data_IF_307566847994
#
_entry.id   IF_307566847994
#
_cell.length_a   1.000
_cell.length_b   1.000
_cell.length_c   1.000
_cell.angle_alpha   90.00
_cell.angle_beta   90.00
_cell.angle_gamma   90.00
#
_symmetry.space_group_name_H-M   'P 1'
#
loop_
_entity.id
_entity.type
_entity.pdbx_description
1 polymer ?
#
# COMPACT_ATOMS: atom_id res chain seq x y z
N UNK A 1 17.19 59.32 10.13
CA UNK A 1 16.01 57.96 9.89
C UNK A 1 16.36 56.82 9.06
N UNK A 2 17.09 55.99 9.29
CA UNK A 2 17.37 55.10 8.12
C UNK A 2 16.27 53.93 7.92
N UNK A 3 15.00 53.78 7.18
CA UNK A 3 14.40 53.02 6.95
C UNK A 3 15.18 51.44 6.59
N UNK A 4 14.25 50.26 7.23
CA UNK A 4 14.61 49.10 6.91
C UNK A 4 14.15 48.08 5.83
N UNK A 5 14.93 48.15 4.94
CA UNK A 5 14.50 47.69 3.26
C UNK A 5 14.44 46.00 3.71
N UNK A 6 12.72 45.86 3.69
CA UNK A 6 12.39 44.55 3.83
C UNK A 6 12.85 43.84 2.51
N UNK A 7 13.70 42.63 2.49
CA UNK A 7 13.53 41.81 1.45
C UNK A 7 12.65 40.91 1.24
N UNK A 8 12.28 41.22 0.06
CA UNK A 8 11.00 39.79 0.05
C UNK A 8 11.61 38.68 -0.28
N UNK A 9 12.09 37.75 0.19
CA UNK A 9 12.13 36.38 0.22
C UNK A 9 11.40 35.71 -0.65
N UNK A 10 11.04 35.82 -1.95
CA UNK A 10 9.84 35.04 -2.36
C UNK A 10 10.47 33.46 -1.98
N UNK A 11 10.10 32.58 -1.80
CA UNK A 11 10.54 31.20 -1.41
C UNK A 11 10.66 30.67 -2.93
N UNK A 12 11.39 29.79 -3.43
CA UNK A 12 11.39 29.15 -4.54
C UNK A 12 10.31 27.85 -4.75
N UNK A 13 9.69 27.96 -5.38
CA UNK A 13 8.21 27.24 -6.24
C UNK A 13 9.14 25.59 -5.89
N UNK A 14 8.46 24.79 -5.07
CA UNK A 14 8.65 23.56 -4.45
C UNK A 14 8.77 22.78 -6.13
N UNK A 15 9.70 21.67 -6.21
CA UNK A 15 10.27 21.16 -7.30
C UNK A 15 8.76 20.34 -8.02
N UNK A 16 8.43 20.20 -8.75
CA UNK A 16 6.95 19.49 -9.48
C UNK A 16 7.71 18.47 -9.48
N UNK A 17 6.54 17.22 -8.54
CA UNK A 17 6.64 15.86 -8.75
C UNK A 17 7.24 15.36 -9.44
N UNK A 18 8.07 13.91 -9.30
CA UNK A 18 8.34 13.12 -10.38
C UNK A 18 7.97 12.80 -11.53
N UNK A 19 6.72 12.57 -11.03
CA UNK A 19 5.26 11.57 -12.34
C UNK A 19 5.07 13.40 -13.16
N UNK A 20 5.16 14.36 -12.72
CA UNK A 20 4.88 15.06 -13.67
C UNK A 20 5.91 15.99 -14.53
N UNK A 21 7.43 15.70 -13.85
CA UNK A 21 8.57 15.46 -15.15
C UNK A 21 8.92 14.97 -15.78
N UNK A 22 8.46 13.37 -15.52
CA UNK A 22 8.48 12.56 -16.39
C UNK A 22 7.22 11.98 -17.10
N UNK A 23 6.46 12.76 -17.73
CA UNK A 23 4.83 12.42 -17.80
C UNK A 23 4.86 11.10 -18.63
N UNK A 24 5.85 11.68 -19.86
CA UNK A 24 5.88 10.49 -20.93
C UNK A 24 5.49 9.14 -20.41
N UNK A 25 6.45 9.12 -19.36
CA UNK A 25 6.92 7.52 -18.85
C UNK A 25 6.19 7.15 -17.97
N UNK A 26 5.13 8.10 -17.11
CA UNK A 26 3.91 7.85 -16.69
C UNK A 26 3.02 7.27 -17.36
N UNK A 27 2.71 7.94 -18.34
CA UNK A 27 1.74 7.80 -19.75
C UNK A 27 1.83 6.52 -20.05
N UNK A 28 3.54 5.91 -20.21
CA UNK A 28 3.46 4.34 -21.09
C UNK A 28 3.56 3.03 -20.23
N UNK A 29 3.35 3.26 -18.92
CA UNK A 29 3.06 2.37 -18.33
C UNK A 29 1.38 2.62 -17.86
N UNK A 30 1.41 0.89 -17.83
CA UNK A 30 -0.28 0.49 -17.52
C UNK A 30 -1.13 1.32 -16.19
N UNK A 31 -1.94 1.63 -16.04
CA UNK A 31 -2.75 2.31 -15.21
C UNK A 31 -2.61 1.53 -13.70
N UNK A 32 -3.21 0.32 -14.01
CA UNK A 32 -3.28 -0.70 -12.82
C UNK A 32 -3.40 -1.76 -12.91
N UNK A 33 -2.65 -2.69 -12.11
CA UNK A 33 -2.68 -4.21 -12.12
C UNK A 33 -3.70 -4.83 -11.57
N UNK A 34 -3.43 -6.06 -11.89
CA UNK A 34 -4.19 -7.41 -10.98
C UNK A 34 -4.85 -7.07 -9.57
N UNK A 35 -5.44 -7.64 -9.31
CA UNK A 35 -5.87 -8.21 -7.78
C UNK A 35 -4.72 -8.83 -7.36
N UNK A 36 -3.89 -8.34 -6.59
CA UNK A 36 -3.41 -9.51 -5.22
C UNK A 36 -4.08 -9.82 -4.30
N UNK A 37 -4.09 -11.14 -4.31
CA UNK A 37 -5.24 -11.71 -2.72
C UNK A 37 -4.49 -11.75 -2.08
N UNK A 38 -5.30 -11.89 -0.70
CA UNK A 38 -4.62 -12.07 0.51
C UNK A 38 -5.72 -12.43 1.00
N UNK A 39 -5.18 -13.56 2.95
CA UNK A 39 -6.32 -14.09 3.48
C UNK A 39 -7.58 -13.91 3.61
N UNK A 40 -8.35 -14.26 3.71
CA UNK A 40 -10.10 -14.36 3.69
C UNK A 40 -10.78 -13.32 2.42
N UNK A 41 -10.03 -13.86 1.00
CA UNK A 41 -10.50 -13.45 0.14
C UNK A 41 -11.19 -12.00 -0.30
N UNK A 42 -9.81 -10.90 0.55
CA UNK A 42 -9.60 -9.90 0.28
C UNK A 42 -8.56 -9.47 -0.98
N UNK A 43 -7.96 -8.48 -1.61
CA UNK A 43 -6.68 -8.16 -1.81
C UNK A 43 -6.43 -6.16 -1.90
N UNK A 44 -5.32 -6.06 -2.81
CA UNK A 44 -4.67 -4.84 -3.15
C UNK A 44 -4.66 -5.08 -4.42
N UNK A 45 -5.17 -3.83 -5.21
CA UNK A 45 -4.80 -3.26 -6.48
C UNK A 45 -3.61 -2.33 -6.68
N UNK A 46 -2.51 -2.95 -7.17
CA UNK A 46 -1.57 -2.10 -7.42
C UNK A 46 -1.73 -0.98 -8.54
N UNK A 47 -1.42 0.55 -8.48
CA UNK A 47 -1.79 0.74 -9.76
C UNK A 47 -0.60 2.24 -9.43
N UNK A 48 -0.14 3.15 -10.60
CA UNK A 48 0.01 4.02 -10.87
C UNK A 48 -0.63 5.39 -10.30
N UNK A 49 0.12 6.69 -9.49
CA UNK A 49 -0.21 7.70 -9.23
C UNK A 49 -1.61 8.12 -9.89
N UNK A 50 -2.64 8.38 -9.90
CA UNK A 50 -3.82 9.16 -10.72
C UNK A 50 -3.39 10.44 -10.77
N UNK A 51 -4.03 11.04 -12.08
CA UNK A 51 -3.89 12.26 -12.07
C UNK A 51 -5.24 12.64 -12.47
N UNK A 52 -5.65 14.27 -12.20
CA UNK A 52 -7.01 14.75 -12.17
C UNK A 52 -7.48 14.60 -13.76
N UNK A 53 -8.64 14.60 -14.28
CA UNK A 53 -9.13 14.71 -15.13
C UNK A 53 -8.79 16.22 -16.27
N UNK A 54 -9.36 17.43 -15.21
CA UNK A 54 -8.18 18.28 -15.69
C UNK A 54 -6.52 18.25 -16.37
N UNK A 55 -5.60 18.24 -15.33
CA UNK A 55 -4.77 17.78 -15.91
C UNK A 55 -4.76 16.33 -17.24
N UNK A 56 -4.68 15.76 -17.17
CA UNK A 56 -5.33 15.03 -18.62
C UNK A 56 -5.34 15.54 -19.43
N UNK A 57 -6.63 16.42 -19.46
CA UNK A 57 -7.10 17.27 -20.88
C UNK A 57 -6.04 18.52 -21.02
N UNK A 58 -5.24 19.22 -20.13
CA UNK A 58 -3.89 19.99 -20.50
C UNK A 58 -3.13 19.34 -21.19
N UNK A 59 -2.77 18.09 -20.72
CA UNK A 59 -1.38 17.31 -21.32
C UNK A 59 -1.83 17.08 -22.80
N UNK A 60 -2.94 16.58 -22.76
CA UNK A 60 -3.47 16.14 -24.23
C UNK A 60 -3.73 17.44 -25.13
N UNK A 61 -4.11 18.61 -24.72
CA UNK A 61 -3.70 19.98 -25.54
C UNK A 61 -2.26 20.75 -25.98
N UNK A 62 -1.38 19.77 -24.89
CA UNK A 62 0.30 20.34 -24.64
C UNK A 62 0.84 19.19 -26.08
N UNK A 63 -0.12 18.43 -26.55
CA UNK A 63 0.69 17.37 -27.69
C UNK A 63 1.07 16.51 -27.06
N UNK A 64 1.00 15.83 -25.28
CA UNK A 64 1.92 15.02 -24.67
C UNK A 64 1.00 14.00 -24.96
N UNK A 65 1.63 12.46 -25.73
CA UNK A 65 0.78 11.13 -26.01
C UNK A 65 0.48 10.48 -24.24
N UNK A 66 0.02 10.34 -23.96
CA UNK A 66 -0.41 9.33 -23.02
C UNK A 66 -1.21 8.54 -23.61
N UNK A 67 -0.72 7.09 -23.32
CA UNK A 67 -0.47 5.61 -23.71
C UNK A 67 -2.22 4.96 -22.99
N UNK A 68 -1.45 5.23 -21.31
CA UNK A 68 -2.78 4.49 -20.70
C UNK A 68 -3.09 5.79 -19.13
N UNK A 69 -4.03 6.51 -19.82
CA UNK A 69 -4.58 7.73 -18.94
C UNK A 69 -5.24 6.68 -17.96
N UNK A 70 -5.43 7.34 -16.83
CA UNK A 70 -5.70 7.01 -15.25
C UNK A 70 -6.15 8.25 -14.83
N UNK A 71 -7.54 8.36 -14.29
CA UNK A 71 -7.82 9.08 -13.08
C UNK A 71 -8.04 8.26 -12.02
N UNK A 72 -8.92 8.56 -10.89
CA UNK A 72 -9.47 7.87 -9.77
C UNK A 72 -11.00 7.56 -10.57
N UNK A 73 -11.87 8.90 -10.66
CA UNK A 73 -13.02 7.97 -10.89
C UNK A 73 -12.97 6.83 -12.03
N UNK A 74 -12.50 7.21 -13.15
CA UNK A 74 -12.34 6.39 -14.21
C UNK A 74 -12.28 4.66 -13.56
N UNK A 75 -10.96 4.40 -12.52
CA UNK A 75 -10.47 3.41 -11.80
C UNK A 75 -11.75 2.64 -10.82
N UNK A 76 -12.27 3.94 -10.19
CA UNK A 76 -13.11 2.81 -9.26
C UNK A 76 -14.47 2.39 -10.27
N UNK A 77 -15.11 3.27 -11.17
CA UNK A 77 -15.75 2.91 -11.80
C UNK A 77 -15.45 1.19 -12.68
N UNK A 78 -14.30 1.74 -13.07
CA UNK A 78 -13.93 0.27 -13.60
C UNK A 78 -13.60 -0.95 -13.24
N UNK A 79 -13.14 -0.83 -11.41
CA UNK A 79 -13.38 -1.68 -10.67
C UNK A 79 -14.96 -2.42 -10.25
N UNK A 80 -15.43 -1.46 -10.12
CA UNK A 80 -17.05 -1.72 -10.03
C UNK A 80 -17.66 -2.77 -10.76
N UNK A 81 -17.47 -2.18 -12.69
CA UNK A 81 -17.49 -2.87 -13.18
C UNK A 81 -17.31 -4.15 -13.11
N UNK A 82 -16.01 -4.42 -12.44
CA UNK A 82 -15.46 -5.98 -12.60
C UNK A 82 -15.90 -6.52 -11.38
N UNK A 83 -17.10 -5.90 -10.35
CA UNK A 83 -17.41 -6.78 -9.70
C UNK A 83 -16.53 -6.26 -8.48
N UNK A 84 -15.83 -5.24 -8.46
CA UNK A 84 -14.76 -5.01 -6.97
C UNK A 84 -15.01 -3.23 -6.67
N UNK A 85 -15.95 -3.63 -5.16
CA UNK A 85 -15.68 -2.41 -4.90
C UNK A 85 -14.64 -1.71 -3.76
N UNK A 86 -13.97 -0.35 -4.52
CA UNK A 86 -12.69 0.12 -3.62
C UNK A 86 -12.91 0.82 -2.71
N UNK A 87 -12.31 0.50 -1.79
CA UNK A 87 -12.59 1.47 -0.37
C UNK A 87 -12.11 2.50 0.22
N UNK A 88 -10.60 2.20 -0.07
CA UNK A 88 -9.38 2.82 0.21
C UNK A 88 -8.61 2.61 -0.82
N UNK A 89 -7.80 4.06 -1.05
CA UNK A 89 -6.30 4.40 -1.72
C UNK A 89 -5.58 4.73 -0.87
N UNK A 90 -4.33 4.22 -0.83
CA UNK A 90 -3.42 4.19 -0.18
C UNK A 90 -2.31 4.75 -0.90
N UNK A 91 -1.98 6.32 -0.72
CA UNK A 91 -0.58 6.53 -1.70
C UNK A 91 0.72 6.65 -1.10
N UNK A 92 1.55 6.00 -1.33
CA UNK A 92 2.87 6.00 -0.84
C UNK A 92 4.21 7.03 -1.81
N UNK A 93 3.32 8.21 -2.38
CA UNK A 93 4.35 9.30 -2.48
C UNK A 93 4.88 9.88 -1.79
N UNK A 94 5.78 10.58 -1.88
CA UNK A 94 6.30 11.64 -0.83
C UNK A 94 5.67 13.25 -1.08
N UNK A 95 4.67 13.27 -2.23
CA UNK A 95 4.25 14.85 -2.63
C UNK A 95 3.09 14.45 -1.99
N UNK A 96 2.59 16.01 -2.17
CA UNK A 96 0.82 15.90 -2.53
C UNK A 96 0.26 15.76 -2.99
N UNK A 97 -1.31 14.89 -2.75
CA UNK A 97 -2.10 14.26 -3.50
C UNK A 97 -2.61 15.03 -5.07
N UNK A 98 -2.10 14.47 -5.67
CA UNK A 98 -2.46 15.22 -7.44
C UNK A 98 -3.83 15.26 -7.93
N UNK A 99 -4.51 14.18 -7.17
CA UNK A 99 -5.82 14.16 -7.64
C UNK A 99 -6.59 14.37 -6.74
N UNK A 100 -6.66 15.20 -5.66
CA UNK A 100 -7.10 15.44 -3.97
C UNK A 100 -8.34 16.16 -4.80
N UNK A 101 -8.67 16.65 -5.99
CA UNK A 101 -10.04 17.25 -6.00
C UNK A 101 -11.04 16.66 -6.58
N UNK A 102 -10.13 15.16 -7.04
CA UNK A 102 -11.42 14.28 -7.43
C UNK A 102 -11.81 13.24 -6.19
N UNK A 103 -11.09 13.24 -5.20
CA UNK A 103 -11.82 12.29 -3.83
C UNK A 103 -13.22 12.80 -3.52
N UNK A 104 -13.95 13.39 -3.45
CA UNK A 104 -14.95 14.10 -3.38
C UNK A 104 -15.73 13.48 -3.94
N UNK A 105 -15.37 13.02 -5.62
CA UNK A 105 -16.33 12.82 -6.49
C UNK A 105 -16.24 11.29 -6.43
N UNK A 106 -15.30 10.27 -5.41
CA UNK A 106 -15.71 9.25 -4.97
C UNK A 106 -16.10 8.56 -3.98
N UNK A 107 -17.20 8.93 -3.66
CA UNK A 107 -18.28 8.92 -2.31
C UNK A 107 -17.50 7.50 -1.41
N UNK A 108 -17.44 7.24 -0.29
CA UNK A 108 -17.32 6.11 0.52
C UNK A 108 -15.58 5.04 -0.32
N UNK A 109 -14.90 5.65 -1.22
CA UNK A 109 -13.72 5.40 -1.01
C UNK A 109 -12.95 6.35 -0.18
N UNK A 110 -12.27 5.76 0.65
CA UNK A 110 -11.19 6.61 1.72
C UNK A 110 -9.64 7.16 1.10
N UNK A 111 -9.19 8.45 1.40
CA UNK A 111 -7.72 8.01 1.07
C UNK A 111 -6.50 8.38 2.00
N UNK A 112 -6.00 7.31 1.77
CA UNK A 112 -4.74 7.47 3.06
C UNK A 112 -3.43 7.72 2.84
N UNK A 113 -2.57 8.96 3.08
CA UNK A 113 -1.32 8.86 2.39
C UNK A 113 -0.26 8.76 3.60
N UNK A 114 0.49 7.64 3.30
CA UNK A 114 1.22 7.35 3.68
C UNK A 114 3.09 7.51 3.00
N UNK A 115 3.20 8.33 3.23
CA UNK A 115 4.55 9.22 2.55
C UNK A 115 5.72 8.05 2.51
N UNK A 116 6.61 7.95 1.42
CA UNK A 116 7.68 6.91 1.28
C UNK A 116 8.68 8.37 0.56
N UNK A 117 10.10 8.25 1.03
CA UNK A 117 11.19 8.87 0.13
C UNK A 117 10.82 8.16 -1.26
N UNK A 118 11.39 8.54 -2.44
CA UNK A 118 12.04 7.69 -3.81
C UNK A 118 13.12 7.21 -3.63
N UNK A 119 12.59 6.01 -4.10
CA UNK A 119 14.06 4.90 -4.36
C UNK A 119 14.65 4.57 -2.89
N UNK A 120 14.15 4.98 -1.58
CA UNK A 120 14.47 4.07 -0.57
C UNK A 120 13.18 3.18 -0.30
N UNK A 121 13.48 2.03 0.55
CA UNK A 121 12.76 0.76 0.44
C UNK A 121 11.70 1.29 1.65
N UNK A 122 10.31 0.59 1.96
CA UNK A 122 9.33 0.73 2.51
C UNK A 122 9.69 0.45 3.93
N UNK A 123 9.67 1.14 4.91
CA UNK A 123 9.70 0.80 6.33
C UNK A 123 8.78 -0.45 6.71
N UNK A 124 8.85 -1.15 8.22
CA UNK A 124 8.56 -1.90 8.53
C UNK A 124 7.46 -1.75 9.62
N UNK A 125 7.37 -0.45 10.22
CA UNK A 125 6.29 0.48 11.05
C UNK A 125 5.04 0.73 9.60
N UNK A 126 5.79 1.18 8.46
CA UNK A 126 4.75 1.24 7.50
C UNK A 126 4.34 0.50 6.84
N UNK A 127 4.55 -0.84 6.78
CA UNK A 127 4.17 -2.23 6.54
C UNK A 127 2.69 -2.50 7.29
N UNK A 128 2.90 -2.01 8.28
CA UNK A 128 2.09 -2.54 9.82
C UNK A 128 1.02 -1.39 9.69
N UNK A 129 1.13 0.12 9.38
CA UNK A 129 0.21 0.89 9.39
C UNK A 129 -0.52 0.68 8.30
N UNK A 130 0.00 0.20 7.01
CA UNK A 130 -1.03 -0.33 5.18
C UNK A 130 -1.85 -1.19 6.14
N UNK A 131 -1.04 -2.43 6.74
CA UNK A 131 -2.25 -3.30 7.44
C UNK A 131 -3.56 -3.04 8.25
N UNK A 132 -3.11 -1.96 9.36
CA UNK A 132 -3.94 -1.16 10.10
C UNK A 132 -5.24 -0.59 9.42
N UNK A 133 -4.69 0.02 8.37
CA UNK A 133 -5.99 0.74 7.62
C UNK A 133 -6.53 -0.03 6.58
N UNK A 134 -6.32 -1.45 5.86
CA UNK A 134 -6.50 -2.14 5.58
C UNK A 134 -7.72 -3.21 5.96
N UNK A 135 -7.20 -3.50 7.23
CA UNK A 135 -8.01 -4.54 8.45
C UNK A 135 -8.73 -3.48 8.82
N UNK A 136 -9.18 -2.39 9.21
CA UNK A 136 -10.11 -1.37 9.17
C UNK A 136 -11.13 -1.08 8.23
N UNK A 137 -10.97 -1.59 6.84
CA UNK A 137 -11.55 -1.10 5.84
C UNK A 137 -12.35 -2.48 5.95
N UNK A 138 -11.57 -3.48 6.39
CA UNK A 138 -12.38 -4.93 5.84
C UNK A 138 -12.91 -5.56 7.23
N UNK A 139 -13.07 -4.88 8.08
CA UNK A 139 -13.88 -5.18 9.42
C UNK A 139 -15.10 -4.24 9.14
N UNK A 140 -15.42 -3.36 8.09
CA UNK A 140 -16.59 -2.75 7.91
C UNK A 140 -17.09 -3.05 6.55
N UNK A 141 -16.47 -3.61 5.89
CA UNK A 141 -16.65 -4.33 4.43
C UNK A 141 -15.68 -5.51 4.40
N UNK A 142 -15.97 -6.39 4.15
CA UNK A 142 -14.87 -7.85 3.91
C UNK A 142 -14.76 -7.79 2.52
N UNK A 143 -15.28 -7.37 1.93
CA UNK A 143 -15.13 -7.84 0.42
C UNK A 143 -14.96 -6.46 -0.56
N UNK A 144 -14.17 -5.32 0.27
CA UNK A 144 -14.13 -4.17 -0.33
C UNK A 144 -12.49 -3.90 -0.91
N UNK A 145 -12.07 -3.97 -1.73
CA UNK A 145 -10.82 -3.97 -2.22
C UNK A 145 -10.11 -2.26 -1.79
N UNK A 146 -8.52 -2.68 -1.87
CA UNK A 146 -7.69 -1.73 -1.24
C UNK A 146 -7.21 -1.34 -2.47
N UNK A 147 -6.80 -0.05 -3.01
CA UNK A 147 -6.07 0.57 -4.07
C UNK A 147 -4.84 0.71 -3.68
N UNK A 148 -3.48 0.50 -3.52
CA UNK A 148 -1.93 1.21 -3.57
C UNK A 148 -1.36 1.74 -4.41
N UNK A 149 -0.41 2.84 -4.69
CA UNK A 149 -0.01 3.07 -5.28
C UNK A 149 1.51 3.75 -5.11
N UNK A 150 2.64 4.29 -5.99
CA UNK A 150 3.31 4.88 -5.54
C UNK A 150 3.44 5.99 -6.81
N UNK A 151 4.67 6.42 -7.38
CA UNK A 151 4.44 7.41 -8.53
C UNK A 151 4.36 6.49 -9.75
N UNK A 152 4.55 4.92 -10.02
CA UNK A 152 4.65 4.44 -11.07
C UNK A 152 4.39 2.83 -10.39
N UNK A 153 3.60 2.82 -9.09
CA UNK A 153 3.26 1.73 -8.62
C UNK A 153 3.72 0.23 -8.99
N UNK A 154 5.13 0.05 -9.19
CA UNK A 154 6.16 -0.97 -8.99
C UNK A 154 6.94 -1.36 -7.59
N UNK A 155 7.81 -0.23 -7.63
CA UNK A 155 9.20 -0.57 -6.16
C UNK A 155 8.42 -0.58 -5.48
N UNK A 156 8.13 0.71 -4.40
CA UNK A 156 7.64 1.12 -3.41
C UNK A 156 6.23 -0.11 -3.43
N UNK A 157 5.34 0.46 -4.11
CA UNK A 157 4.02 -0.15 -4.12
C UNK A 157 4.13 -2.13 -3.79
N UNK A 158 5.43 -2.17 -4.76
CA UNK A 158 6.01 -4.03 -4.86
C UNK A 158 6.41 -4.21 -3.41
N UNK A 159 7.12 -3.96 -2.94
CA UNK A 159 7.78 -3.62 -1.86
C UNK A 159 7.08 -3.82 -0.52
N UNK A 160 5.98 -2.84 -0.63
CA UNK A 160 4.80 -2.95 0.37
C UNK A 160 3.73 -4.33 0.29
N UNK A 161 3.76 -4.19 -0.66
CA UNK A 161 2.56 -5.45 -0.80
C UNK A 161 3.40 -7.02 -0.57
N UNK A 162 4.88 -7.42 -1.13
CA UNK A 162 5.29 -8.15 -0.87
C UNK A 162 5.54 -8.66 0.78
N UNK A 163 6.29 -7.30 1.17
CA UNK A 163 6.61 -7.17 2.42
C UNK A 163 5.31 -7.61 3.48
N UNK A 164 3.74 -7.19 3.15
CA UNK A 164 2.64 -7.38 3.66
C UNK A 164 2.00 -8.44 3.81
N UNK A 165 2.55 -9.51 2.49
CA UNK A 165 2.15 -10.72 2.40
C UNK A 165 3.31 -11.35 2.90
N UNK A 166 4.39 -11.40 3.15
CA UNK A 166 5.34 -12.17 3.79
C UNK A 166 5.04 -11.92 5.19
N UNK A 167 4.56 -10.81 5.92
CA UNK A 167 4.51 -10.79 7.62
C UNK A 167 3.42 -11.13 7.92
N UNK A 168 2.18 -10.93 6.80
CA UNK A 168 0.80 -10.70 7.74
C UNK A 168 0.13 -12.19 7.13
N UNK A 169 0.40 -12.64 5.78
CA UNK A 169 -0.05 -14.00 4.78
C UNK A 169 0.73 -15.39 5.32
N UNK A 170 1.99 -15.15 5.85
CA UNK A 170 3.51 -15.81 6.06
C UNK A 170 3.57 -16.49 4.96
N UNK A 171 3.57 -16.22 3.61
CA UNK A 171 3.70 -16.41 2.25
C UNK A 171 5.08 -15.74 1.86
N UNK A 172 6.22 -17.27 1.41
CA UNK A 172 7.46 -16.94 1.21
C UNK A 172 7.46 -15.76 0.00
N UNK A 173 8.96 -15.26 0.33
CA UNK A 173 9.06 -14.18 -0.60
C UNK A 173 9.47 -14.12 -1.86
N UNK A 174 9.86 -15.87 -2.16
CA UNK A 174 10.01 -15.70 -4.00
C UNK A 174 8.50 -15.59 -4.59
N UNK A 175 7.41 -16.29 -3.43
CA UNK A 175 6.62 -16.82 -3.86
C UNK A 175 5.45 -15.03 -3.64
N UNK A 176 5.62 -14.27 -2.71
CA UNK A 176 4.94 -13.10 -2.95
C UNK A 176 5.26 -12.21 -3.89
N UNK A 177 7.15 -11.98 -4.42
CA UNK A 177 7.60 -11.26 -5.57
C UNK A 177 6.74 -12.30 -6.70
N UNK A 178 6.91 -13.25 -6.87
CA UNK A 178 6.12 -13.79 -8.45
C UNK A 178 4.64 -13.06 -8.32
N UNK A 179 3.67 -13.73 -6.69
CA UNK A 179 2.29 -13.18 -7.62
C UNK A 179 2.00 -11.69 -7.57
N UNK A 180 3.03 -10.82 -7.00
CA UNK A 180 3.18 -8.97 -7.37
C UNK A 180 3.71 -9.18 -8.93
N UNK A 181 4.82 -10.32 -8.81
CA UNK A 181 4.98 -9.77 -10.55
C UNK A 181 3.83 -10.11 -11.94
N UNK A 182 2.98 -11.27 -11.34
CA UNK A 182 1.89 -11.84 -12.03
C UNK A 182 0.95 -10.69 -12.58
N UNK A 183 0.36 -9.82 -10.94
CA UNK A 183 -0.62 -8.53 -10.88
C UNK A 183 -0.09 -7.63 -11.43
N UNK A 184 1.16 -7.48 -11.46
CA UNK A 184 1.72 -5.99 -11.82
C UNK A 184 3.40 -6.01 -12.88
N UNK A 185 3.41 -6.63 -13.79
CA UNK A 185 4.04 -7.46 -14.78
C UNK A 185 5.12 -5.53 -15.28
N UNK A 186 6.17 -5.40 -15.16
CA UNK A 186 7.28 -6.03 -14.53
C UNK A 186 7.73 -6.83 -12.99
N UNK A 187 6.87 -6.20 -12.37
CA UNK A 187 6.70 -6.80 -10.82
C UNK A 187 7.88 -5.53 -10.36
N UNK A 188 8.75 -5.86 -8.82
CA UNK A 188 9.94 -5.00 -8.47
C UNK A 188 11.10 -4.68 -9.54
N UNK A 189 11.23 -3.68 -9.94
CA UNK A 189 12.15 -3.17 -11.18
C UNK A 189 13.33 -3.17 -10.83
N UNK A 190 13.58 -2.65 -9.43
CA UNK A 190 15.22 -2.20 -8.99
C UNK A 190 15.15 -2.98 -8.35
N UNK A 191 16.49 -3.78 -8.58
CA UNK A 191 17.37 -4.95 -7.28
C UNK A 191 17.42 -4.49 -6.44
N UNK A 192 18.11 -3.69 -5.72
CA UNK A 192 18.30 -2.97 -4.39
C UNK A 192 16.66 -3.53 -3.50
N UNK A 193 15.36 -2.80 -4.15
CA UNK A 193 14.10 -3.60 -3.55
C UNK A 193 13.86 -4.90 -2.88
N UNK A 194 14.30 -5.83 -4.17
CA UNK A 194 14.00 -7.40 -4.35
C UNK A 194 15.28 -7.94 -3.13
N UNK A 195 16.35 -7.52 -3.32
CA UNK A 195 17.04 -8.00 -2.82
C UNK A 195 16.99 -7.43 -0.86
N UNK A 196 16.53 -6.59 -1.15
CA UNK A 196 16.17 -6.01 0.66
C UNK A 196 14.86 -7.11 1.36
N UNK A 197 14.04 -7.48 -0.03
CA UNK A 197 12.93 -7.87 0.60
C UNK A 197 13.64 -9.39 1.16
N UNK A 198 14.72 -9.75 0.13
CA UNK A 198 14.88 -11.48 0.69
C UNK A 198 15.53 -11.07 1.47
N UNK A 199 16.90 -10.21 2.27
CA UNK A 199 17.13 -10.08 3.12
C UNK A 199 16.09 -9.93 4.46
N UNK A 200 15.36 -9.30 4.48
CA UNK A 200 14.65 -9.00 5.60
C UNK A 200 13.22 -10.35 5.69
N UNK A 201 12.92 -11.07 4.63
CA UNK A 201 12.67 -12.10 4.66
C UNK A 201 13.30 -13.09 4.07
N UNK A 202 13.83 -13.82 4.71
CA UNK A 202 15.32 -15.40 4.17
C UNK A 202 14.28 -16.42 4.42
N UNK A 203 13.89 -16.83 2.62
CA UNK A 203 13.14 -18.16 2.56
C UNK A 203 13.47 -18.72 3.39
N UNK A 204 12.11 -20.01 3.82
CA UNK A 204 12.24 -21.14 4.57
C UNK A 204 12.94 -22.51 3.98
N UNK A 205 14.35 -22.69 4.35
CA UNK A 205 15.35 -23.70 3.93
C UNK A 205 14.57 -24.80 3.26
N UNK A 206 14.65 -24.91 1.98
CA UNK A 206 13.94 -25.72 1.75
C UNK A 206 14.86 -27.14 2.05
N UNK A 207 13.95 -28.25 2.60
CA UNK A 207 14.54 -29.29 3.02
C UNK A 207 15.33 -30.13 2.29
N UNK A 208 16.55 -30.51 2.45
CA UNK A 208 17.66 -31.28 1.84
C UNK A 208 16.63 -32.49 1.50
N UNK A 209 17.36 -32.34 0.30
CA UNK A 209 16.38 -34.14 -0.71
C UNK A 209 16.32 -35.60 0.37
N UNK A 210 17.33 -35.14 1.77
CA UNK A 210 17.93 -36.06 2.47
C UNK A 210 16.99 -36.23 3.81
N UNK A 211 16.04 -35.17 4.06
CA UNK A 211 15.59 -34.58 5.14
C UNK A 211 13.59 -35.18 4.52
N UNK A 212 13.68 -35.34 3.12
CA UNK A 212 12.29 -35.81 2.70
C UNK A 212 12.17 -36.80 3.00
N UNK A 213 13.24 -37.91 2.90
CA UNK A 213 13.32 -39.67 2.71
C UNK A 213 13.03 -40.03 4.11
N UNK A 214 13.36 -39.19 5.45
CA UNK A 214 13.61 -39.98 6.32
C UNK A 214 12.17 -39.07 6.96
N UNK A 215 11.66 -38.50 6.63
CA UNK A 215 10.05 -37.97 6.50
C UNK A 215 8.48 -39.25 6.12
N UNK A 216 9.24 -40.09 5.32
CA UNK A 216 8.16 -41.05 4.84
C UNK A 216 7.88 -42.56 5.52
N UNK A 217 9.10 -42.40 6.76
CA UNK A 217 9.58 -43.54 7.38
C UNK A 217 8.97 -44.06 8.72
N UNK A 218 8.03 -43.54 8.87
CA UNK A 218 7.16 -43.52 10.68
C UNK A 218 5.41 -43.54 10.25
N UNK A 219 4.96 -44.46 9.51
CA UNK A 219 3.89 -44.66 9.31
C UNK A 219 3.30 -46.94 9.52
N UNK A 220 3.58 -47.27 10.68
CA UNK A 220 2.96 -48.44 11.38
C UNK A 220 3.35 -48.21 12.52
N UNK A 221 2.46 -48.50 13.23
CA UNK A 221 2.18 -49.37 14.53
C UNK A 221 0.77 -49.22 14.95
N UNK A 222 -0.38 -50.09 14.54
CA UNK A 222 -1.72 -50.37 15.71
C UNK A 222 -1.44 -50.63 17.02
N UNK A 223 -2.30 -50.25 18.03
CA UNK A 223 -2.47 -50.82 18.65
C UNK A 223 -3.71 -50.17 20.00
N UNK A 224 -5.07 -50.73 19.68
CA UNK A 224 -5.95 -50.20 20.54
C UNK A 224 -5.88 -50.30 21.65
N UNK A 225 -6.80 -49.67 21.88
CA UNK A 225 -7.79 -50.18 23.36
C UNK A 225 -7.95 -49.16 24.34
N UNK A 226 -9.49 -48.66 24.45
CA UNK A 226 -10.37 -48.24 24.73
C UNK A 226 -10.89 -48.10 26.41
N UNK A 227 -11.17 -47.07 27.22
CA UNK A 227 -12.06 -45.88 27.25
C UNK A 227 -12.13 -45.29 28.79
N UNK A 228 -11.84 -43.97 28.75
CA UNK A 228 -12.84 -43.69 30.22
C UNK A 228 -12.04 -42.64 31.35
N UNK A 229 -11.83 -41.06 31.14
CA UNK A 229 -13.03 -40.66 32.29
C UNK A 229 -12.98 -38.99 32.09
N UNK A 230 -14.25 -38.50 32.97
CA UNK A 230 -14.17 -37.31 33.00
C UNK A 230 -13.36 -36.41 33.94
N UNK A 231 -13.11 -35.36 33.50
CA UNK A 231 -13.13 -34.51 34.37
C UNK A 231 -12.62 -32.75 33.97
N UNK A 232 -13.57 -32.13 34.05
CA UNK A 232 -13.61 -30.41 33.96
C UNK A 232 -13.43 -30.26 35.70
N UNK A 233 -13.25 -28.87 35.61
CA UNK A 233 -12.41 -27.62 35.19
C UNK A 233 -11.57 -26.52 36.43
N UNK A 234 -10.60 -25.95 35.72
CA UNK A 234 -10.04 -24.61 36.60
C UNK A 234 -10.01 -23.70 35.68
N UNK A 235 -10.62 -22.59 36.09
CA UNK A 235 -10.61 -21.39 35.98
C UNK A 235 -9.23 -20.33 36.13
N UNK A 236 -8.39 -20.24 35.40
CA UNK A 236 -7.12 -18.57 36.25
C UNK A 236 -7.67 -17.59 35.61
N UNK A 237 -8.03 -16.57 36.03
CA UNK A 237 -7.62 -15.32 35.67
C UNK A 237 -6.18 -14.32 35.54
N UNK A 238 -6.19 -13.78 34.29
CA UNK A 238 -4.69 -13.07 34.38
C UNK A 238 -5.16 -11.69 34.03
N UNK A 239 -5.04 -10.42 34.66
CA UNK A 239 -4.97 -9.57 34.43
C UNK A 239 -4.54 -8.56 33.72
N UNK A 240 -4.29 -7.58 32.77
CA UNK A 240 -3.43 -6.96 31.75
C UNK A 240 -2.32 -6.30 31.90
N UNK A 241 -1.48 -6.44 32.02
CA UNK A 241 -0.31 -5.22 32.35
C UNK A 241 -0.13 -4.50 31.44
N UNK A 242 -0.28 -3.09 31.55
CA UNK A 242 -0.28 -1.89 30.71
C UNK A 242 1.36 -1.67 30.28
N UNK A 243 1.33 -1.62 28.76
CA UNK A 243 3.09 -1.81 28.51
C UNK A 243 2.62 0.01 27.39
N UNK A 244 3.87 0.58 28.02
CA UNK A 244 4.51 2.02 27.36
C UNK A 244 4.60 2.24 26.09
N UNK A 245 3.85 3.27 25.07
CA UNK A 245 3.77 3.72 24.31
C UNK A 245 5.50 4.08 24.05
N UNK A 246 5.83 4.02 22.94
CA UNK A 246 7.12 4.46 22.34
C UNK A 246 7.05 5.85 21.42
N UNK A 247 5.99 6.36 20.99
CA UNK A 247 6.26 7.92 20.48
C UNK A 247 7.14 8.73 20.67
N UNK A 248 8.34 8.81 20.16
CA UNK A 248 9.24 9.67 20.73
C UNK A 248 10.23 9.44 18.90
N UNK A 249 10.07 10.52 18.11
CA UNK A 249 10.99 10.36 16.92
C UNK A 249 10.47 11.16 15.67
N UNK A 250 9.07 10.96 15.46
CA UNK A 250 9.12 11.51 13.68
C UNK A 250 9.33 12.87 13.33
N UNK A 251 10.45 13.80 13.23
CA UNK A 251 10.03 14.78 12.23
C UNK A 251 8.99 14.45 11.17
N UNK A 252 8.11 15.39 11.76
CA UNK A 252 7.05 15.65 10.74
C UNK A 252 7.45 16.58 9.53
N UNK A 253 7.08 15.83 7.94
CA UNK A 253 7.08 17.14 6.96
C UNK A 253 5.64 17.88 7.65
N UNK A 254 5.72 19.02 8.22
CA UNK A 254 4.38 20.09 8.16
C UNK A 254 3.43 20.13 7.26
N UNK A 255 2.12 20.15 7.72
CA UNK A 255 1.08 20.05 6.68
C UNK A 255 0.68 21.76 6.63
N UNK A 256 0.82 22.54 5.40
CA UNK A 256 0.77 23.58 5.17
C UNK A 256 -0.93 23.43 4.74
N UNK A 257 -1.71 24.53 5.59
CA UNK A 257 -2.46 25.04 5.74
C UNK A 257 -3.56 24.87 6.72
N UNK A 258 -4.35 25.34 7.37
CA UNK A 258 -5.43 25.49 8.23
C UNK A 258 -6.58 25.70 7.70
N UNK A 259 -7.71 25.24 6.89
CA UNK A 259 -8.57 25.41 6.77
C UNK A 259 -9.71 26.01 7.47
N UNK A 260 -9.75 27.49 7.16
CA UNK A 260 -10.41 28.39 8.04
C UNK A 260 -12.24 27.70 7.08
N UNK A 261 -13.08 27.86 7.78
CA UNK A 261 -14.41 27.67 6.68
C UNK A 261 -15.29 29.25 6.37
N UNK A 262 -15.15 29.27 5.43
CA UNK A 262 -16.02 29.95 4.85
C UNK A 262 -17.19 30.63 5.54
N UNK A 263 -17.51 31.51 5.70
CA UNK A 263 -19.37 32.10 6.06
C UNK A 263 -20.00 32.37 5.29
N UNK A 264 -20.92 31.68 4.92
CA UNK A 264 -21.96 31.75 4.38
C UNK A 264 -22.79 33.22 4.54
N UNK A 265 -22.54 34.43 3.98
CA UNK A 265 -23.22 35.53 3.71
C UNK A 265 -24.75 35.23 2.87
N UNK A 266 -25.98 34.95 3.46
CA UNK A 266 -27.21 35.21 3.55
C UNK A 266 -27.42 36.78 2.88
N UNK A 267 -27.89 36.83 1.69
CA UNK A 267 -28.72 38.08 1.67
C UNK A 267 -29.02 37.94 0.24
#
# INVERSE_FOLDING_TARGET
LCSPSMSNGRASPAPLPSVLRKIEKWGDYEAVGGLVPVRGGRGFIPMKTPLTRAQMASLKKSGKRIKYPHDLQGFVRDQASQGRRVGLVIDLTCHDCLYESELSLCPGVRYVHLATEAKKVVEPWLVERIADEARSLWRKDSKAAVAIHCSYGFNRTGFALCSYLATHDGMDIDDALALFEKARPPGVKHGHFSEELKRRFPGRPTPSPVQAIAASDNGHNENEEDPGSLSEPASLSTTPVAGEDPLMGLKRCKPSGEFSPLRTNSR
#
